data_IF_503717699571
#
_entry.id   IF_503717699571
#
_cell.length_a   1.000
_cell.length_b   1.000
_cell.length_c   1.000
_cell.angle_alpha   90.00
_cell.angle_beta   90.00
_cell.angle_gamma   90.00
#
_symmetry.space_group_name_H-M   'P 1'
#
loop_
_entity.id
_entity.type
_entity.pdbx_description
1 polymer ?
#
# COMPACT_ATOMS: atom_id res chain seq x y z
N UNK A 1 6.01 9.21 12.38
CA UNK A 1 6.83 7.76 12.49
C UNK A 1 6.79 7.05 13.13
N UNK A 2 7.69 7.00 13.98
CA UNK A 2 7.79 6.26 14.95
C UNK A 2 6.73 5.33 15.26
N UNK A 3 5.77 6.26 15.80
CA UNK A 3 4.79 5.11 16.55
C UNK A 3 3.51 4.61 14.99
N UNK A 4 3.64 4.77 14.27
CA UNK A 4 3.19 4.25 12.94
C UNK A 4 3.38 3.28 12.22
N UNK A 5 5.32 2.78 12.35
CA UNK A 5 5.83 1.55 12.39
C UNK A 5 4.32 0.04 12.58
N UNK A 6 4.93 0.38 13.99
CA UNK A 6 4.33 -0.99 14.48
C UNK A 6 2.91 -1.16 14.33
N UNK A 7 1.92 0.02 13.79
CA UNK A 7 0.69 -0.40 13.56
C UNK A 7 0.84 -0.97 12.08
N UNK A 8 1.30 -0.60 11.30
CA UNK A 8 1.75 -0.55 9.69
C UNK A 8 2.24 -2.41 9.81
N UNK A 9 2.81 -2.67 10.54
CA UNK A 9 3.71 -4.35 11.23
C UNK A 9 2.43 -4.95 11.45
N UNK A 10 1.76 -4.86 12.08
CA UNK A 10 0.46 -5.60 12.51
C UNK A 10 -0.60 -5.48 11.72
N UNK A 11 -0.67 -4.55 10.88
CA UNK A 11 -1.81 -4.52 9.62
C UNK A 11 -1.51 -5.35 8.40
N UNK A 12 -0.43 -5.24 7.92
CA UNK A 12 0.24 -5.96 6.81
C UNK A 12 0.24 -7.49 7.56
N UNK A 13 0.59 -7.86 8.25
CA UNK A 13 0.52 -9.37 8.78
C UNK A 13 -1.20 -9.48 8.49
N UNK A 14 -2.32 -9.32 9.65
CA UNK A 14 -3.12 -9.46 9.50
C UNK A 14 -3.64 -9.40 7.79
N UNK A 15 -3.56 -8.21 7.16
CA UNK A 15 -3.74 -8.32 6.10
C UNK A 15 -3.64 -9.77 5.08
N UNK A 16 -2.29 -9.39 5.18
CA UNK A 16 -1.65 -10.73 4.05
C UNK A 16 -2.00 -11.95 4.72
N UNK A 17 -2.01 -12.08 5.99
CA UNK A 17 -2.33 -13.60 6.41
C UNK A 17 -4.22 -13.66 5.41
N UNK A 18 -4.84 -13.00 5.69
CA UNK A 18 -6.32 -13.14 4.92
C UNK A 18 -6.41 -13.19 3.74
N UNK A 19 -5.70 -12.46 2.99
CA UNK A 19 -6.07 -11.86 1.75
C UNK A 19 -5.10 -13.02 0.77
N UNK A 20 -4.29 -14.18 1.39
CA UNK A 20 -3.38 -14.95 0.96
C UNK A 20 -3.91 -15.88 0.87
N UNK A 21 -4.67 -16.52 2.45
CA UNK A 21 -5.43 -17.31 1.95
C UNK A 21 -6.95 -17.32 1.13
N UNK A 22 -7.40 -16.10 0.96
CA UNK A 22 -8.27 -15.61 0.34
C UNK A 22 -8.19 -16.18 -1.04
N UNK A 23 -6.98 -15.86 -1.75
CA UNK A 23 -6.43 -16.15 -3.21
C UNK A 23 -6.68 -17.55 -3.32
N UNK A 24 -5.86 -18.07 -2.20
CA UNK A 24 -6.03 -20.13 -2.57
C UNK A 24 -4.40 -19.97 -2.93
N UNK A 25 -3.46 -19.22 -2.66
CA UNK A 25 -2.10 -19.24 -2.49
C UNK A 25 -1.24 -20.85 -2.13
N UNK A 26 -0.41 -21.46 -3.05
CA UNK A 26 -0.08 -22.29 -2.52
C UNK A 26 1.23 -21.70 -0.96
N UNK A 27 0.93 -22.54 0.48
CA UNK A 27 1.74 -22.09 1.59
C UNK A 27 3.27 -22.73 1.32
N UNK A 28 4.04 -21.72 0.96
CA UNK A 28 5.42 -21.96 0.80
C UNK A 28 5.47 -20.58 1.65
N UNK A 29 6.74 -20.94 2.68
CA UNK A 29 7.26 -19.92 3.41
C UNK A 29 7.82 -18.84 2.97
N UNK A 30 9.31 -19.02 1.81
CA UNK A 30 9.58 -18.23 1.02
C UNK A 30 8.51 -17.27 0.37
N UNK A 31 7.43 -17.94 -0.46
CA UNK A 31 6.46 -16.84 -1.77
C UNK A 31 5.66 -16.64 -0.28
N UNK A 32 5.47 -16.56 0.91
CA UNK A 32 4.54 -15.65 1.66
C UNK A 32 5.11 -14.83 2.25
N UNK A 33 7.03 -14.98 2.75
CA UNK A 33 7.66 -14.14 2.91
C UNK A 33 7.54 -12.90 2.23
N UNK A 34 7.89 -13.33 0.85
CA UNK A 34 7.81 -12.10 -0.86
C UNK A 34 6.30 -11.03 -0.50
N UNK A 35 5.48 -12.14 -0.20
CA UNK A 35 4.13 -11.55 -0.92
C UNK A 35 3.83 -10.40 0.95
N UNK A 36 4.49 -10.50 2.22
CA UNK A 36 4.60 -9.79 2.42
C UNK A 36 5.39 -8.53 2.66
N UNK A 37 6.35 -8.67 2.50
CA UNK A 37 7.56 -7.80 1.95
C UNK A 37 7.04 -6.70 1.29
N UNK A 38 6.44 -7.29 0.03
CA UNK A 38 5.39 -6.64 -1.14
C UNK A 38 4.44 -5.39 -0.62
N UNK A 39 3.81 -5.75 0.20
CA UNK A 39 2.84 -5.38 1.14
C UNK A 39 2.93 -5.03 1.90
N UNK A 40 3.91 -4.94 2.89
CA UNK A 40 4.68 -4.00 3.36
C UNK A 40 4.89 -2.70 3.32
N UNK A 41 6.07 -3.18 1.88
CA UNK A 41 6.56 -1.68 1.01
C UNK A 41 5.27 -0.97 0.06
N UNK A 42 4.62 -1.44 -0.04
CA UNK A 42 3.22 -0.81 -0.48
C UNK A 42 2.37 0.18 0.80
N UNK A 43 2.31 -0.25 2.07
CA UNK A 43 1.40 0.54 2.67
C UNK A 43 2.25 1.59 3.07
N UNK A 44 4.05 1.33 3.51
CA UNK A 44 4.54 2.29 3.79
C UNK A 44 4.48 3.27 3.19
N UNK A 45 4.89 2.66 1.70
CA UNK A 45 4.84 3.75 1.13
C UNK A 45 3.96 4.63 0.35
N UNK A 46 2.60 4.53 0.63
CA UNK A 46 1.13 5.18 0.79
C UNK A 46 1.04 5.56 1.97
N UNK A 47 1.65 5.18 3.14
CA UNK A 47 1.47 6.28 4.65
C UNK A 47 2.32 7.22 4.35
N UNK A 48 3.63 7.44 3.62
CA UNK A 48 4.82 8.27 3.90
C UNK A 48 3.91 9.57 3.44
N UNK A 49 3.64 8.94 1.70
CA UNK A 49 3.20 9.81 0.73
C UNK A 49 1.52 10.76 1.18
N UNK A 50 1.14 10.10 2.24
CA UNK A 50 -0.03 10.60 2.50
C UNK A 50 0.33 12.14 3.66
N UNK A 51 1.04 11.52 4.52
CA UNK A 51 1.84 12.05 5.81
C UNK A 51 2.90 13.25 4.67
N UNK A 52 3.58 13.10 3.34
CA UNK A 52 4.08 14.44 2.89
C UNK A 52 3.12 15.62 2.23
N UNK A 53 2.28 15.05 1.41
CA UNK A 53 0.58 15.65 1.15
C UNK A 53 0.06 16.45 1.74
N UNK A 54 -0.25 15.72 2.97
CA UNK A 54 -1.04 17.00 4.07
C UNK A 54 0.10 17.97 4.84
N UNK A 55 1.32 17.70 4.94
CA UNK A 55 2.42 18.51 5.02
C UNK A 55 2.91 19.44 3.99
N UNK A 56 2.47 19.33 2.79
CA UNK A 56 2.49 20.62 1.68
C UNK A 56 1.80 21.27 1.46
N UNK A 57 0.20 20.50 1.73
CA UNK A 57 -1.05 21.60 1.36
C UNK A 57 -1.92 22.15 2.70
N UNK A 58 -2.01 23.31 2.39
CA UNK A 58 -2.56 24.38 3.67
C UNK A 58 -4.18 23.51 4.10
N UNK A 59 -4.97 22.71 3.34
CA UNK A 59 -6.03 22.08 3.65
C UNK A 59 -5.83 20.63 3.49
N UNK A 60 -6.28 20.17 4.57
CA UNK A 60 -6.60 18.91 4.48
C UNK A 60 -7.76 18.20 3.20
N UNK A 61 -8.85 18.81 2.56
CA UNK A 61 -9.33 18.76 1.45
C UNK A 61 -8.50 18.70 0.09
N UNK A 62 -7.34 19.57 0.09
CA UNK A 62 -6.53 19.42 -1.20
C UNK A 62 -5.53 18.39 -0.74
N UNK A 63 -5.03 18.12 0.47
CA UNK A 63 -4.15 16.89 0.23
C UNK A 63 -4.64 15.43 0.51
N UNK A 64 -6.22 15.73 0.22
CA UNK A 64 -6.70 14.17 0.53
C UNK A 64 -7.32 14.56 -1.19
N UNK A 65 -7.52 14.91 -2.07
CA UNK A 65 -8.13 15.68 -3.46
C UNK A 65 -6.14 14.60 -4.25
N UNK A 66 -5.23 15.69 -4.10
CA UNK A 66 -4.12 15.13 -4.35
C UNK A 66 -3.72 13.48 -4.43
N UNK A 67 -3.81 13.64 -3.20
CA UNK A 67 -3.56 11.66 -2.73
C UNK A 67 -4.23 10.85 -3.57
N UNK A 68 -5.73 11.06 -3.51
CA UNK A 68 -6.81 10.38 -4.65
C UNK A 68 -6.71 10.51 -6.14
N UNK A 69 -5.60 11.57 -6.77
CA UNK A 69 -5.29 12.00 -8.02
C UNK A 69 -4.10 11.37 -7.98
N UNK A 70 -3.13 10.98 -7.55
CA UNK A 70 -1.74 10.13 -7.08
C UNK A 70 -1.93 8.72 -7.44
N UNK A 71 -3.51 7.89 -6.54
CA UNK A 71 -3.46 6.54 -6.71
C UNK A 71 -4.27 6.40 -7.82
N UNK A 72 -5.10 7.14 -8.47
CA UNK A 72 -5.61 6.77 -10.00
C UNK A 72 -4.95 6.56 -10.83
N UNK A 73 -3.87 7.56 -10.57
CA UNK A 73 -2.49 7.13 -11.65
C UNK A 73 -1.95 5.91 -11.26
N UNK A 74 -1.63 5.85 -10.53
CA UNK A 74 -0.91 4.59 -9.92
C UNK A 74 -1.43 3.36 -10.44
N UNK A 75 -2.89 3.61 -10.55
CA UNK A 75 -4.03 2.45 -10.85
C UNK A 75 -3.80 2.09 -12.13
N UNK A 76 -3.76 3.61 -13.02
CA UNK A 76 -3.65 3.49 -14.65
C UNK A 76 -2.80 3.01 -15.29
N UNK A 77 -1.35 3.02 -14.58
CA UNK A 77 -0.06 2.49 -15.20
C UNK A 77 0.01 1.22 -14.31
N UNK A 78 -0.60 0.43 -12.98
CA UNK A 78 0.09 -0.29 -12.58
C UNK A 78 0.19 -1.79 -13.81
N UNK A 79 -0.37 -1.70 -15.01
CA UNK A 79 -0.58 -2.49 -15.60
C UNK A 79 -1.74 -3.57 -15.75
N UNK A 80 -2.64 -3.25 -14.96
CA UNK A 80 -3.92 -4.11 -15.02
C UNK A 80 -5.30 -3.00 -16.45
N UNK A 81 -5.87 -1.77 -15.87
CA UNK A 81 -6.00 -0.93 -17.17
C UNK A 81 -5.48 -1.30 -17.87
N UNK A 82 -4.48 -0.65 -18.73
CA UNK A 82 -3.69 -0.21 -19.75
C UNK A 82 -2.88 -1.67 -19.60
N UNK A 83 -3.11 -2.71 -20.27
CA UNK A 83 -1.45 -3.46 -20.77
C UNK A 83 -0.46 -3.10 -21.46
N UNK A 84 0.53 -2.59 -20.35
CA UNK A 84 1.77 -2.60 -20.79
C UNK A 84 2.40 -3.66 -21.61
N UNK A 85 3.53 -3.47 -22.28
CA UNK A 85 3.98 -4.74 -23.25
C UNK A 85 5.31 -4.63 -22.31
#
# INVERSE_FOLDING_TARGET
>A
VGAEIPYIIVQVILFSFIVYSMVGFQWTLIKFSWFISFIFLGFIYFTLLGMMLVSCMPSLELAGALSFFFFVLWNLFSGFFIPMP
#
